data_IF_441027110893
#
_entry.id   IF_441027110893
#
_cell.length_a   1.000
_cell.length_b   1.000
_cell.length_c   1.000
_cell.angle_alpha   90.00
_cell.angle_beta   90.00
_cell.angle_gamma   90.00
#
_symmetry.space_group_name_H-M   'P 1'
#
loop_
_entity.id
_entity.type
_entity.pdbx_description
1 polymer ?
#
# COMPACT_ATOMS: atom_id res chain seq x y z
N UNK A 1 -12.64 -25.61 -9.33
CA UNK A 1 -12.31 -25.44 -8.16
C UNK A 1 -10.37 -24.90 -8.34
N UNK A 2 -10.13 -23.82 -8.05
CA UNK A 2 -8.56 -23.36 -8.42
C UNK A 2 -7.87 -24.38 -6.85
N UNK A 3 -6.62 -24.54 -7.18
CA UNK A 3 -6.02 -25.66 -6.41
C UNK A 3 -5.26 -24.23 -5.17
N UNK A 4 -5.49 -24.51 -4.26
CA UNK A 4 -5.40 -23.47 -3.34
C UNK A 4 -3.26 -23.57 -3.15
N UNK A 5 -2.95 -22.27 -3.38
CA UNK A 5 -1.80 -22.26 -2.97
C UNK A 5 -1.23 -22.10 -2.20
N UNK A 6 -0.37 -23.07 -1.14
CA UNK A 6 0.25 -23.16 0.23
C UNK A 6 1.66 -22.04 -0.44
N UNK A 7 1.98 -21.43 0.43
CA UNK A 7 2.73 -20.58 0.86
C UNK A 7 3.60 -20.82 1.40
N UNK A 8 5.46 -20.84 1.25
CA UNK A 8 6.46 -21.41 2.13
C UNK A 8 7.02 -20.28 2.90
N UNK A 9 7.74 -20.26 3.89
CA UNK A 9 8.13 -18.79 4.68
C UNK A 9 9.07 -18.29 3.71
N UNK A 10 9.57 -18.43 2.83
CA UNK A 10 10.63 -18.34 1.75
C UNK A 10 9.63 -17.15 0.78
N UNK A 11 8.53 -17.61 0.25
CA UNK A 11 7.56 -16.42 -0.49
C UNK A 11 7.04 -15.91 0.05
N UNK A 12 6.96 -16.08 1.75
CA UNK A 12 6.59 -14.63 2.42
C UNK A 12 7.59 -14.10 2.44
N UNK A 13 8.80 -14.34 3.06
CA UNK A 13 10.15 -13.24 3.13
C UNK A 13 10.34 -12.40 1.59
N UNK A 14 10.39 -13.13 0.77
CA UNK A 14 10.26 -12.58 -0.87
C UNK A 14 9.08 -11.13 -1.03
N UNK A 15 8.00 -11.15 -0.36
CA UNK A 15 7.39 -10.38 -0.79
C UNK A 15 7.60 -8.81 0.05
N UNK A 16 8.89 -9.14 1.41
CA UNK A 16 9.04 -8.01 1.89
C UNK A 16 10.93 -7.35 1.15
N UNK A 17 11.30 -8.48 0.28
CA UNK A 17 12.27 -8.10 -0.69
C UNK A 17 12.60 -8.04 -2.47
N UNK A 18 11.36 -8.47 -3.04
CA UNK A 18 11.41 -8.36 -4.22
C UNK A 18 9.96 -7.00 -4.59
N UNK A 19 10.18 -6.63 -5.77
CA UNK A 19 9.51 -5.62 -6.14
C UNK A 19 8.36 -5.95 -7.22
N UNK A 20 7.10 -5.66 -6.32
CA UNK A 20 6.16 -6.32 -7.14
C UNK A 20 5.20 -5.28 -7.61
N UNK A 21 4.95 -5.50 -8.84
CA UNK A 21 4.08 -4.21 -9.86
C UNK A 21 2.71 -4.79 -10.42
N UNK A 22 2.09 -3.76 -9.85
CA UNK A 22 0.25 -4.23 -10.41
C UNK A 22 -0.16 -2.70 -11.21
N UNK A 23 -0.74 -3.14 -11.26
CA UNK A 23 -1.98 -1.95 -11.93
C UNK A 23 -2.88 -1.42 -11.82
N UNK A 24 -3.65 -0.08 -11.65
CA UNK A 24 -5.21 0.41 -11.85
C UNK A 24 -5.44 1.30 -13.33
N UNK A 25 -6.54 0.79 -13.62
CA UNK A 25 -7.74 1.93 -14.31
C UNK A 25 -8.03 2.58 -14.11
N UNK A 26 -7.60 4.02 -14.26
CA UNK A 26 -8.07 5.31 -14.02
C UNK A 26 -8.55 6.33 -14.86
N UNK A 27 -9.86 6.82 -15.39
CA UNK A 27 -10.24 7.44 -16.35
C UNK A 27 -9.81 6.85 -17.55
N UNK A 28 -10.03 5.20 -17.62
CA UNK A 28 -9.82 4.73 -18.95
C UNK A 28 -8.24 4.62 -19.37
N UNK A 29 -7.25 5.35 -18.58
CA UNK A 29 -5.63 4.93 -18.69
C UNK A 29 -5.31 3.77 -17.83
N UNK A 30 -4.55 3.32 -18.20
CA UNK A 30 -3.91 2.39 -17.27
C UNK A 30 -2.64 2.55 -16.35
N UNK A 31 -2.74 2.94 -15.01
CA UNK A 31 -1.33 3.44 -14.40
C UNK A 31 -0.90 2.38 -13.71
N UNK A 32 0.35 2.05 -14.37
CA UNK A 32 1.17 1.13 -13.19
C UNK A 32 2.32 1.81 -12.28
N UNK A 33 2.56 0.86 -11.37
CA UNK A 33 2.94 1.01 -10.16
C UNK A 33 3.95 0.03 -9.53
N UNK A 34 4.66 0.35 -8.65
CA UNK A 34 5.17 -1.00 -7.82
C UNK A 34 5.14 -0.71 -6.57
N UNK A 35 5.31 -1.78 -5.66
CA UNK A 35 5.48 -1.62 -4.25
C UNK A 35 6.86 -2.89 -3.71
N UNK A 36 6.65 -2.70 -2.54
CA UNK A 36 7.70 -3.99 -1.91
C UNK A 36 6.77 -4.11 -0.40
N UNK A 37 6.41 -5.09 0.36
CA UNK A 37 6.43 -5.20 1.45
C UNK A 37 7.16 -4.94 2.69
N UNK A 38 6.46 -4.10 3.99
CA UNK A 38 7.06 -3.56 4.78
C UNK A 38 7.43 -5.04 6.25
N UNK A 39 9.21 -4.77 6.58
CA UNK A 39 8.75 -5.21 7.43
C UNK A 39 8.50 -5.02 8.75
N UNK A 40 8.64 -5.28 10.08
CA UNK A 40 7.70 -4.17 11.10
C UNK A 40 9.07 -3.40 11.75
N UNK A 41 10.33 -3.38 11.47
CA UNK A 41 11.24 -2.46 11.16
C UNK A 41 10.96 -1.59 10.57
N UNK A 42 10.16 -1.72 9.53
CA UNK A 42 10.41 -0.53 8.19
C UNK A 42 8.90 -0.21 8.55
N UNK A 43 7.96 -0.29 9.56
CA UNK A 43 6.76 0.19 9.07
C UNK A 43 6.91 1.52 9.95
N UNK A 44 6.61 2.61 9.59
CA UNK A 44 6.07 3.95 10.10
C UNK A 44 5.54 4.25 11.66
N UNK A 45 5.83 4.67 12.75
CA UNK A 45 5.60 4.62 13.95
C UNK A 45 4.42 5.31 14.18
N UNK A 46 3.30 4.89 14.42
CA UNK A 46 2.17 5.67 14.97
C UNK A 46 2.64 6.40 16.28
N UNK A 47 2.34 8.15 15.82
CA UNK A 47 2.76 8.56 17.25
C UNK A 47 1.88 8.31 18.38
N UNK A 48 2.45 8.57 19.22
CA UNK A 48 1.60 8.21 20.94
C UNK A 48 0.19 8.38 21.03
N UNK A 49 -1.12 7.89 20.76
CA UNK A 49 -2.53 8.11 20.49
C UNK A 49 -2.69 8.42 21.49
N UNK A 50 -2.95 9.88 21.88
CA UNK A 50 -3.93 10.46 23.14
C UNK A 50 -5.42 9.98 23.39
N UNK A 51 -5.75 8.66 24.19
CA UNK A 51 -7.03 8.57 24.54
C UNK A 51 -7.98 9.47 24.68
N UNK A 52 -7.25 10.76 25.37
CA UNK A 52 -8.37 11.97 25.05
C UNK A 52 -8.36 13.21 23.58
N UNK A 53 -8.02 12.46 22.46
CA UNK A 53 -8.34 13.16 21.40
C UNK A 53 -9.61 12.96 21.06
N UNK A 54 -10.28 14.17 20.05
CA UNK A 54 -11.21 13.43 19.21
C UNK A 54 -11.50 12.35 18.12
N UNK A 55 -12.35 11.92 17.78
CA UNK A 55 -12.51 10.62 17.40
C UNK A 55 -11.90 10.80 15.70
N UNK A 56 -12.45 11.97 15.69
CA UNK A 56 -11.87 12.47 14.13
C UNK A 56 -10.07 12.80 14.35
N UNK A 57 -9.63 13.49 15.26
CA UNK A 57 -8.75 13.73 15.08
C UNK A 57 -7.95 12.09 15.08
N UNK A 58 -8.29 11.31 15.75
CA UNK A 58 -7.58 9.91 16.23
C UNK A 58 -7.37 9.21 14.48
N UNK A 59 -8.68 9.37 13.55
CA UNK A 59 -9.09 8.83 12.55
C UNK A 59 -8.16 9.93 11.58
N UNK A 60 -8.29 10.87 11.73
CA UNK A 60 -6.56 11.71 10.62
C UNK A 60 -5.27 11.20 11.19
N UNK A 61 -4.80 10.76 11.97
CA UNK A 61 -3.71 10.04 12.13
C UNK A 61 -3.37 8.70 11.89
N UNK A 62 -4.29 8.15 11.88
CA UNK A 62 -4.63 6.38 11.13
C UNK A 62 -4.81 6.73 9.51
N UNK A 63 -5.65 7.93 8.83
CA UNK A 63 -5.32 8.30 7.40
C UNK A 63 -3.91 8.28 7.14
N UNK A 64 -3.06 9.47 7.52
CA UNK A 64 -2.40 9.77 7.85
C UNK A 64 -1.04 8.21 7.70
N UNK A 65 -0.86 8.03 8.98
CA UNK A 65 -0.15 6.58 8.67
C UNK A 65 -0.15 5.55 7.81
N UNK A 66 -1.56 5.44 7.17
CA UNK A 66 -1.96 4.44 6.41
C UNK A 66 -1.20 4.84 5.02
N UNK A 67 -1.08 6.16 4.59
CA UNK A 67 -0.70 7.17 3.56
C UNK A 67 0.98 7.39 3.24
N UNK A 68 1.33 7.49 4.86
CA UNK A 68 2.90 7.13 4.96
C UNK A 68 3.25 5.79 4.61
N UNK A 69 2.76 4.58 4.73
CA UNK A 69 3.01 3.39 5.14
C UNK A 69 3.28 2.55 3.38
N UNK A 70 1.68 3.21 2.67
CA UNK A 70 2.21 2.95 1.05
C UNK A 70 3.08 3.78 0.53
N UNK A 71 3.41 4.85 0.76
CA UNK A 71 4.53 5.49 0.56
C UNK A 71 5.68 5.34 0.42
N UNK A 72 5.90 4.53 1.76
CA UNK A 72 7.37 3.62 2.06
C UNK A 72 7.32 2.67 1.38
N UNK A 73 6.47 1.76 1.32
CA UNK A 73 6.36 0.96 0.45
C UNK A 73 7.09 1.19 -0.87
N UNK A 74 6.27 2.16 -1.59
CA UNK A 74 6.65 2.55 -2.88
C UNK A 74 7.93 2.83 -3.23
N UNK A 75 8.44 3.78 -2.09
CA UNK A 75 10.01 4.24 -2.14
C UNK A 75 11.04 2.91 -1.93
N UNK A 76 10.64 2.08 -1.01
CA UNK A 76 11.74 1.00 -0.76
C UNK A 76 11.60 0.19 -2.58
N UNK A 77 10.41 0.30 -3.02
CA UNK A 77 10.24 -0.54 -4.29
C UNK A 77 10.77 -0.02 -5.61
N UNK A 78 10.81 1.72 -5.24
CA UNK A 78 12.21 2.43 -6.51
C UNK A 78 13.39 2.39 -6.04
N UNK A 79 13.57 2.20 -4.68
CA UNK A 79 15.50 1.85 -4.47
C UNK A 79 15.37 0.98 -5.08
N UNK A 80 14.80 -0.15 -4.82
CA UNK A 80 15.01 -1.70 -5.58
C UNK A 80 15.01 -2.04 -7.43
N UNK A 81 13.88 -1.36 -7.61
CA UNK A 81 14.02 -0.89 -8.68
C UNK A 81 13.68 0.34 -9.58
N UNK A 82 15.22 1.06 -9.81
CA UNK A 82 14.80 2.33 -10.34
C UNK A 82 14.82 2.62 -11.77
N UNK A 83 14.44 1.74 -12.42
CA UNK A 83 14.33 1.60 -14.10
C UNK A 83 12.75 1.04 -14.25
N UNK A 84 12.15 0.87 -13.08
CA UNK A 84 10.72 0.32 -13.20
C UNK A 84 9.68 1.52 -13.08
N UNK A 85 8.01 1.51 -12.93
CA UNK A 85 7.63 2.29 -12.84
C UNK A 85 7.60 3.18 -11.34
N UNK A 86 8.07 3.99 -11.74
CA UNK A 86 8.44 5.16 -10.40
C UNK A 86 7.31 5.98 -9.98
N UNK A 87 6.94 5.93 -9.09
CA UNK A 87 5.81 7.05 -8.28
C UNK A 87 7.26 8.05 -7.47
N UNK A 88 7.55 9.02 -7.68
CA UNK A 88 8.23 9.90 -6.88
C UNK A 88 7.57 9.93 -5.64
N UNK A 89 7.73 10.72 -4.51
CA UNK A 89 7.10 11.13 -3.28
C UNK A 89 6.58 12.74 -3.78
N UNK A 90 7.35 13.35 -5.08
CA UNK A 90 7.12 14.74 -5.42
C UNK A 90 5.45 14.41 -6.25
N UNK A 91 5.73 13.40 -6.85
CA UNK A 91 4.48 13.15 -7.57
C UNK A 91 3.42 12.86 -6.67
N UNK A 92 3.70 11.96 -6.18
CA UNK A 92 2.43 11.20 -5.21
C UNK A 92 1.62 12.89 -4.34
N UNK A 93 2.58 13.75 -4.30
CA UNK A 93 1.75 14.91 -3.56
C UNK A 93 0.95 15.39 -4.79
N UNK A 94 1.28 15.23 -5.82
CA UNK A 94 0.34 16.30 -7.18
C UNK A 94 -0.72 15.38 -7.89
N UNK A 95 -0.46 13.78 -7.62
CA UNK A 95 -1.86 13.30 -8.36
C UNK A 95 -2.74 12.94 -7.83
N UNK A 96 -4.20 12.94 -8.25
CA UNK A 96 -5.74 13.51 -7.89
C UNK A 96 -5.71 12.33 -6.34
N UNK A 97 -6.12 12.66 -5.83
CA UNK A 97 -6.46 12.11 -4.13
C UNK A 97 -7.10 10.62 -4.59
N UNK A 98 -8.32 10.48 -5.64
CA UNK A 98 -8.87 9.61 -5.79
C UNK A 98 -8.03 8.79 -6.75
N UNK A 99 -6.86 8.83 -7.53
CA UNK A 99 -6.30 7.73 -8.02
C UNK A 99 -5.25 6.85 -6.77
N UNK A 100 -4.32 8.38 -5.69
CA UNK A 100 -4.41 7.87 -4.45
C UNK A 100 -4.81 6.77 -3.72
N UNK A 101 -6.25 6.88 -3.42
CA UNK A 101 -7.02 5.96 -2.42
C UNK A 101 -6.70 4.59 -3.40
N UNK A 102 -7.20 4.96 -4.71
CA UNK A 102 -7.22 3.77 -5.35
C UNK A 102 -5.62 2.24 -5.18
N UNK A 103 -4.69 3.33 -5.39
CA UNK A 103 -3.20 2.85 -5.45
C UNK A 103 -3.25 1.95 -4.11
N UNK A 104 -3.15 2.80 -3.26
CA UNK A 104 -3.37 2.51 -1.99
C UNK A 104 -4.13 1.49 -1.19
N UNK A 105 -5.36 1.32 -1.68
CA UNK A 105 -6.36 0.10 -1.64
C UNK A 105 -6.11 -0.96 -1.84
N UNK A 106 -5.38 -0.83 -3.30
CA UNK A 106 -4.43 -2.61 -4.20
C UNK A 106 -3.62 -2.68 -3.43
N UNK A 107 -2.78 -1.94 -3.10
CA UNK A 107 -1.35 -2.38 -2.23
C UNK A 107 -1.51 -2.99 -0.92
N UNK A 108 -2.76 -2.64 0.04
CA UNK A 108 -2.85 -2.78 1.58
C UNK A 108 -3.97 -3.72 1.02
N UNK A 109 -4.65 -4.39 -0.03
CA UNK A 109 -5.17 -5.56 -0.08
C UNK A 109 -6.83 -5.05 0.81
N UNK A 110 -6.84 -3.55 0.68
CA UNK A 110 -8.60 -3.19 0.93
C UNK A 110 -9.48 -3.69 -0.01
N UNK A 111 -9.52 -3.71 -1.28
CA UNK A 111 -9.87 -4.30 -2.25
C UNK A 111 -10.32 -5.90 -1.80
N UNK A 112 -9.48 -7.20 -1.30
CA UNK A 112 -9.59 -7.90 -0.84
C UNK A 112 -10.52 -8.58 -0.01
N UNK A 113 -10.27 -7.98 1.06
CA UNK A 113 -11.41 -7.68 2.90
C UNK A 113 -12.52 -7.27 2.01
N UNK A 114 -12.98 -6.16 1.01
CA UNK A 114 -14.20 -5.72 1.15
C UNK A 114 -15.07 -6.99 0.48
N UNK A 115 -14.56 -7.24 -0.47
CA UNK A 115 -15.23 -8.93 -1.41
C UNK A 115 -14.94 -9.46 -0.55
N UNK A 116 -14.62 -10.27 0.49
CA UNK A 116 -14.79 -11.05 1.53
C UNK A 116 -15.59 -11.28 2.33
N UNK A 117 -15.90 -9.62 2.83
CA UNK A 117 -17.00 -8.99 3.64
C UNK A 117 -18.64 -9.11 2.94
N UNK A 118 -18.66 -9.14 1.57
CA UNK A 118 -20.24 -9.17 0.88
C UNK A 118 -20.29 -10.68 0.82
N UNK A 119 -19.14 -11.55 0.88
CA UNK A 119 -19.79 -13.13 0.76
C UNK A 119 -20.41 -14.21 2.11
N UNK A 120 -20.26 -13.34 2.69
CA UNK A 120 -20.63 -13.64 4.82
C UNK A 120 -21.98 -13.49 4.92
#
# INVERSE_FOLDING_TARGET
MEEKKIWSMDDLVALTDEVQIDEVIFRGGVVEFQYCELTEKEEPKLPAVNDSLPEDEKMGMYQELGSKRVMKMISKANEKNPDGPIISEEQWAHIPTTLRYSISNKILGAEELAQANFQN
#
